data_IF_565210613160
#
_entry.id   IF_565210613160
#
_cell.length_a   1.000
_cell.length_b   1.000
_cell.length_c   1.000
_cell.angle_alpha   90.00
_cell.angle_beta   90.00
_cell.angle_gamma   90.00
#
_symmetry.space_group_name_H-M   'P 1'
#
loop_
_entity.id
_entity.type
_entity.pdbx_description
1 polymer ?
#
# COMPACT_ATOMS: atom_id res chain seq x y z
N UNK A 1 19.80 3.14 5.04
CA UNK A 1 18.72 3.13 5.64
C UNK A 1 17.61 3.75 4.91
N UNK A 2 16.76 3.27 4.70
CA UNK A 2 15.05 4.02 4.38
C UNK A 2 14.32 4.49 5.36
N UNK A 3 14.68 5.72 4.74
CA UNK A 3 13.78 7.12 6.59
C UNK A 3 12.49 6.32 6.43
N UNK A 4 11.86 6.68 8.04
CA UNK A 4 10.49 6.01 8.37
C UNK A 4 9.24 6.72 7.37
N UNK A 5 9.55 7.79 6.65
CA UNK A 5 8.56 8.72 6.49
C UNK A 5 8.77 8.14 4.51
N UNK A 6 9.47 7.70 4.03
CA UNK A 6 9.70 7.12 2.40
C UNK A 6 8.50 6.04 1.94
N UNK A 7 7.60 6.71 1.53
CA UNK A 7 6.75 6.12 0.64
C UNK A 7 7.65 4.98 -0.04
N UNK A 8 6.67 3.67 0.07
CA UNK A 8 6.72 2.31 -1.21
C UNK A 8 5.77 1.74 -0.96
N UNK A 9 5.66 0.94 -1.99
CA UNK A 9 5.01 0.37 -2.40
C UNK A 9 4.34 -1.18 -1.64
N UNK A 10 3.55 -1.64 -1.51
CA UNK A 10 3.67 -2.72 -0.14
C UNK A 10 3.11 -3.97 -1.31
N UNK A 11 3.46 -5.19 -1.14
CA UNK A 11 2.77 -6.12 -1.68
C UNK A 11 2.66 -7.03 -1.43
N UNK A 12 1.92 -8.08 -0.80
CA UNK A 12 1.50 -9.22 0.20
C UNK A 12 2.16 -10.43 -1.20
N UNK A 13 2.58 -11.25 -1.11
CA UNK A 13 3.11 -12.49 -1.66
C UNK A 13 2.57 -13.58 -1.00
N UNK A 14 2.58 -14.40 -1.49
CA UNK A 14 1.91 -16.13 -1.20
C UNK A 14 2.63 -17.25 -1.72
N UNK A 15 3.55 -18.07 -1.39
CA UNK A 15 3.58 -19.41 -1.91
C UNK A 15 3.75 -20.41 -1.05
N UNK A 16 3.37 -21.42 -1.94
CA UNK A 16 3.33 -22.47 -1.73
C UNK A 16 4.10 -24.09 -1.84
N UNK A 17 5.28 -24.40 -1.20
CA UNK A 17 5.74 -25.44 -0.99
C UNK A 17 5.36 -26.59 -2.12
N UNK A 18 6.09 -28.02 -1.84
CA UNK A 18 5.99 -29.03 -2.44
C UNK A 18 4.62 -29.91 -1.30
N UNK A 19 5.58 -29.53 -0.21
CA UNK A 19 4.91 -30.60 0.87
C UNK A 19 3.35 -29.80 1.29
N UNK A 20 2.77 -28.80 0.54
CA UNK A 20 2.04 -28.25 0.47
C UNK A 20 2.00 -27.35 1.88
N UNK A 21 2.84 -26.92 2.30
CA UNK A 21 2.61 -25.30 3.32
C UNK A 21 2.76 -24.32 2.32
N UNK A 22 1.84 -23.43 3.45
CA UNK A 22 1.91 -21.98 2.39
C UNK A 22 2.56 -20.90 3.33
N UNK A 23 3.05 -19.74 2.94
CA UNK A 23 3.94 -19.24 3.54
C UNK A 23 3.69 -17.79 2.93
N UNK A 24 3.66 -16.43 3.37
CA UNK A 24 3.53 -15.12 2.77
C UNK A 24 4.12 -14.39 3.09
N UNK A 25 4.70 -13.73 2.55
CA UNK A 25 5.68 -12.34 3.25
C UNK A 25 4.85 -11.05 2.81
N UNK A 26 5.22 -9.80 2.98
CA UNK A 26 4.92 -8.56 2.68
C UNK A 26 6.58 -8.15 2.29
N UNK A 27 6.19 -7.27 0.61
CA UNK A 27 7.42 -6.72 0.75
C UNK A 27 7.07 -5.27 0.26
N UNK A 28 8.34 -4.36 0.35
CA UNK A 28 7.97 -2.68 -0.02
C UNK A 28 9.21 -2.82 -1.05
N UNK A 29 8.98 -2.31 -2.37
CA UNK A 29 9.13 -2.12 -3.10
C UNK A 29 9.24 -0.26 -3.79
N UNK A 30 10.33 0.25 -4.29
CA UNK A 30 10.42 1.61 -4.87
C UNK A 30 9.33 1.88 -5.72
N UNK A 31 8.67 0.73 -6.83
CA UNK A 31 8.21 0.79 -8.08
C UNK A 31 6.89 -0.09 -7.65
N UNK A 32 5.70 0.30 -8.47
CA UNK A 32 4.98 -0.55 -8.38
C UNK A 32 4.98 -1.91 -9.23
N UNK A 33 5.85 -2.02 -9.82
CA UNK A 33 6.15 -3.75 -10.37
C UNK A 33 6.68 -4.13 -9.49
N UNK A 34 6.54 -5.62 -9.36
CA UNK A 34 6.77 -6.70 -9.08
C UNK A 34 7.53 -7.52 -10.20
N UNK A 35 9.34 -7.66 -9.50
CA UNK A 35 10.12 -8.36 -11.29
C UNK A 35 10.33 -9.37 -10.81
N UNK A 36 10.59 -10.09 -11.84
CA UNK A 36 10.68 -11.84 -11.23
C UNK A 36 12.31 -11.97 -10.34
N UNK A 37 13.31 -11.16 -10.24
CA UNK A 37 13.91 -11.18 -9.06
C UNK A 37 13.81 -11.09 -7.75
N UNK A 38 12.97 -10.37 -7.69
CA UNK A 38 12.33 -9.84 -6.53
C UNK A 38 11.17 -11.06 -5.89
N UNK A 39 10.82 -11.93 -6.86
CA UNK A 39 10.19 -13.03 -6.37
C UNK A 39 10.74 -13.81 -6.08
N UNK A 40 11.61 -14.30 -6.62
CA UNK A 40 12.50 -15.06 -6.41
C UNK A 40 13.23 -15.12 -4.58
N UNK A 41 13.74 -13.98 -4.57
CA UNK A 41 14.44 -13.32 -3.05
C UNK A 41 13.56 -13.35 -1.86
N UNK A 42 11.95 -13.24 -2.46
CA UNK A 42 11.11 -13.56 -1.69
C UNK A 42 10.58 -14.57 -1.53
N UNK A 43 11.00 -16.05 -2.46
CA UNK A 43 10.61 -17.17 -2.33
C UNK A 43 11.87 -18.10 -1.60
N UNK A 44 13.07 -17.15 -1.77
CA UNK A 44 14.04 -17.75 -0.75
C UNK A 44 14.12 -16.94 0.53
N UNK A 45 13.56 -15.68 0.77
CA UNK A 45 13.70 -15.41 2.05
C UNK A 45 12.62 -16.30 3.09
N UNK A 46 11.52 -16.65 2.24
CA UNK A 46 10.40 -17.42 2.95
C UNK A 46 10.66 -18.96 3.44
N UNK A 47 11.91 -19.35 3.07
CA UNK A 47 12.63 -21.12 3.14
C UNK A 47 11.83 -21.87 2.32
N UNK A 48 11.85 -21.14 0.84
CA UNK A 48 11.51 -22.17 0.14
C UNK A 48 11.91 -22.49 -1.50
N UNK A 49 12.41 -23.67 -1.75
CA UNK A 49 12.90 -24.11 -2.73
C UNK A 49 12.44 -23.37 -4.06
N UNK A 50 13.16 -24.01 -5.31
CA UNK A 50 13.21 -23.90 -6.25
C UNK A 50 11.48 -24.18 -6.97
N UNK A 51 10.93 -25.31 -6.09
CA UNK A 51 9.66 -25.91 -6.75
C UNK A 51 8.55 -25.12 -6.09
N UNK A 52 9.00 -24.29 -5.40
CA UNK A 52 7.11 -23.72 -4.28
C UNK A 52 6.78 -22.64 -6.09
N UNK A 53 5.45 -22.67 -5.62
CA UNK A 53 4.81 -21.80 -6.93
C UNK A 53 3.96 -21.11 -6.18
N UNK A 54 3.84 -20.09 -7.00
CA UNK A 54 3.54 -18.80 -6.16
C UNK A 54 1.68 -18.66 -6.97
N UNK A 55 1.54 -18.64 -5.10
CA UNK A 55 -0.17 -18.80 -5.46
C UNK A 55 -1.28 -17.74 -5.44
N UNK A 56 -0.57 -16.45 -4.70
CA UNK A 56 -1.13 -15.05 -4.80
C UNK A 56 -0.07 -14.25 -4.62
N UNK A 57 -0.37 -12.91 -5.21
CA UNK A 57 -0.32 -11.71 -5.42
C UNK A 57 -1.22 -10.38 -5.25
N UNK A 58 -1.04 -9.47 -4.14
CA UNK A 58 -1.89 -8.42 -4.00
C UNK A 58 -1.07 -7.20 -3.42
N UNK A 59 -1.45 -6.14 -4.17
CA UNK A 59 -0.74 -4.77 -4.31
C UNK A 59 -1.94 -4.33 -2.92
N UNK A 60 -0.96 -3.68 -1.93
CA UNK A 60 -1.37 -3.10 -1.17
C UNK A 60 -1.63 -1.55 -0.72
N UNK A 61 -0.73 -0.92 -2.05
CA UNK A 61 -0.68 0.64 -2.06
C UNK A 61 0.32 1.13 -2.03
N UNK A 62 1.09 2.38 -1.65
CA UNK A 62 1.20 2.92 -1.54
C UNK A 62 1.86 3.86 -0.01
N UNK A 63 2.58 3.63 0.47
CA UNK A 63 2.48 4.16 2.22
C UNK A 63 3.79 4.48 2.84
N UNK A 64 3.66 4.84 3.84
CA UNK A 64 5.07 5.23 4.42
C UNK A 64 4.90 3.74 5.47
N UNK A 65 6.00 3.32 6.20
CA UNK A 65 6.27 2.04 7.18
C UNK A 65 5.01 2.47 8.53
N UNK A 66 5.03 4.11 9.12
CA UNK A 66 4.15 3.93 9.80
C UNK A 66 3.19 3.91 9.42
N UNK A 67 2.66 4.36 8.32
CA UNK A 67 0.70 4.21 7.71
C UNK A 67 0.86 2.70 7.82
N UNK A 68 2.13 1.54 7.34
CA UNK A 68 1.79 0.43 6.95
C UNK A 68 1.50 -0.28 8.47
N UNK A 69 1.95 0.07 9.87
CA UNK A 69 2.51 -0.36 10.69
C UNK A 69 1.09 -0.50 11.85
N UNK A 70 0.65 1.03 11.51
CA UNK A 70 -0.75 1.89 12.05
C UNK A 70 -2.20 1.13 11.99
N UNK A 71 -1.97 0.51 10.23
CA UNK A 71 -2.93 0.33 9.64
C UNK A 71 -4.07 1.59 9.28
N UNK A 72 -3.40 2.63 9.85
CA UNK A 72 -4.34 4.40 9.63
C UNK A 72 -3.42 4.82 8.26
N UNK A 73 -4.39 4.41 7.17
CA UNK A 73 -3.83 5.54 5.74
C UNK A 73 -4.23 6.55 5.85
N UNK A 74 -3.62 7.37 5.71
CA UNK A 74 -4.11 8.81 5.77
C UNK A 74 -4.71 9.25 4.19
N UNK A 75 -6.01 9.44 4.10
CA UNK A 75 -6.36 9.36 2.69
C UNK A 75 -6.44 10.66 2.32
N UNK A 76 -5.43 11.31 0.74
CA UNK A 76 -5.27 12.17 0.58
C UNK A 76 -6.35 12.95 0.74
N UNK A 77 -6.45 14.00 1.55
CA UNK A 77 -7.43 14.74 2.40
C UNK A 77 -7.69 15.92 1.93
N UNK A 78 -6.81 16.22 0.94
CA UNK A 78 -6.75 17.42 0.03
C UNK A 78 -7.97 17.81 -0.82
N UNK A 79 -8.22 16.95 -1.72
CA UNK A 79 -9.54 17.15 -2.49
C UNK A 79 -10.96 17.25 -1.18
N UNK A 80 -10.92 16.37 -0.66
CA UNK A 80 -12.23 16.66 0.07
C UNK A 80 -12.05 18.23 1.42
N UNK A 81 -10.62 18.21 1.79
CA UNK A 81 -10.73 19.60 1.94
C UNK A 81 -11.03 21.23 1.02
N UNK A 82 -10.98 20.74 -0.30
CA UNK A 82 -11.13 21.67 -0.78
C UNK A 82 -12.37 21.85 -1.82
N UNK A 83 -12.96 20.74 -1.34
CA UNK A 83 -14.63 20.54 -1.66
C UNK A 83 -15.36 20.94 -0.54
N UNK A 84 -15.44 20.72 1.16
CA UNK A 84 -15.30 21.49 1.95
C UNK A 84 -15.45 22.57 2.29
N UNK A 85 -14.78 23.16 1.54
CA UNK A 85 -14.19 24.55 1.88
C UNK A 85 -14.53 25.30 0.75
N UNK A 86 -15.33 25.14 -0.47
CA UNK A 86 -15.86 25.42 -1.68
C UNK A 86 -17.13 25.20 -0.92
N UNK A 87 -17.66 24.38 -0.23
CA UNK A 87 -19.22 24.38 0.12
C UNK A 87 -19.84 25.36 1.18
N UNK A 88 -18.44 25.49 2.12
CA UNK A 88 -18.54 26.14 3.05
C UNK A 88 -18.85 28.13 2.08
N UNK A 89 -18.00 28.62 1.64
CA UNK A 89 -17.71 29.49 0.98
C UNK A 89 -19.32 30.24 0.34
N UNK A 90 -19.79 29.20 -0.72
CA UNK A 90 -21.07 29.06 -1.04
C UNK A 90 -22.43 29.22 -0.54
N UNK A 91 -21.96 28.40 1.23
CA UNK A 91 -23.39 28.70 2.24
C UNK A 91 -23.24 30.47 2.63
N UNK A 92 -22.12 31.14 3.03
CA UNK A 92 -21.85 31.84 3.41
C UNK A 92 -22.38 33.05 2.36
N UNK A 93 -22.20 32.92 0.77
CA UNK A 93 -22.24 33.80 -0.30
C UNK A 93 -24.18 33.70 -0.18
N UNK A 94 -24.91 32.35 -0.17
CA UNK A 94 -26.24 32.57 0.38
C UNK A 94 -26.42 33.06 1.07
N UNK A 95 -26.30 32.81 2.31
CA UNK A 95 -26.52 33.79 3.43
C UNK A 95 -26.47 35.40 3.60
N UNK A 96 -25.51 35.63 2.98
CA UNK A 96 -25.08 36.91 2.52
C UNK A 96 -25.95 37.55 1.45
N UNK A 97 -26.37 37.18 0.82
CA UNK A 97 -27.38 37.62 -0.50
C UNK A 97 -29.30 37.25 -0.12
N UNK A 98 -29.12 36.61 1.37
CA UNK A 98 -30.82 36.32 2.18
C UNK A 98 -31.08 37.58 3.29
N UNK A 99 -29.68 37.92 3.26
CA UNK A 99 -30.10 39.29 4.70
C UNK A 99 -29.82 40.65 3.59
#
# INVERSE_FOLDING_TARGET
MIGRNTQLHYHSICYMGDNGKMRSGVVQLVSRQVTRPTLQDVRLQLGFDENAVLVSHSYLGRMSQAEYESGEIKAPSVLLHMLMMAVAVAGVLVALKLV
#
